data_IF_123856713360
#
_entry.id   IF_123856713360
#
_cell.length_a   1.000
_cell.length_b   1.000
_cell.length_c   1.000
_cell.angle_alpha   90.00
_cell.angle_beta   90.00
_cell.angle_gamma   90.00
#
_symmetry.space_group_name_H-M   'P 1'
#
loop_
_entity.id
_entity.type
_entity.pdbx_description
1 polymer ?
#
# COMPACT_ATOMS: atom_id res chain seq x y z
N UNK A 1 -8.00 -9.89 -5.23
CA UNK A 1 -9.53 -9.58 -4.68
C UNK A 1 -10.03 -10.77 -3.85
N UNK A 2 -9.00 -11.91 -3.81
CA UNK A 2 -9.51 -12.62 -2.64
C UNK A 2 -9.91 -11.74 -0.98
N UNK A 3 -9.37 -11.17 -1.10
CA UNK A 3 -10.30 -10.49 0.47
C UNK A 3 -11.40 -9.60 0.03
N UNK A 4 -11.44 -9.17 -0.87
CA UNK A 4 -12.96 -8.37 -1.40
C UNK A 4 -14.00 -9.54 -1.28
N UNK A 5 -13.75 -10.27 -2.10
CA UNK A 5 -14.97 -11.93 -2.18
C UNK A 5 -15.00 -12.14 -0.66
N UNK A 6 -14.10 -12.58 0.18
CA UNK A 6 -14.36 -13.10 1.44
C UNK A 6 -15.18 -12.05 2.00
N UNK A 7 -14.99 -10.69 2.45
CA UNK A 7 -16.01 -9.41 3.00
C UNK A 7 -17.12 -9.76 2.37
N UNK A 8 -16.94 -9.56 1.05
CA UNK A 8 -18.89 -9.62 0.16
C UNK A 8 -19.47 -11.08 0.67
N UNK A 9 -18.77 -12.20 0.93
CA UNK A 9 -19.23 -13.70 1.09
C UNK A 9 -19.58 -13.92 2.82
N UNK A 10 -19.17 -12.71 3.58
CA UNK A 10 -19.86 -12.81 4.90
C UNK A 10 -20.69 -11.56 5.24
N UNK A 11 -21.01 -11.22 3.54
CA UNK A 11 -22.56 -9.92 4.02
C UNK A 11 -22.11 -8.90 3.86
N UNK A 12 -20.26 -8.04 3.89
CA UNK A 12 -20.82 -6.77 4.32
C UNK A 12 -21.08 -5.93 2.93
N UNK A 13 -22.15 -4.77 2.66
CA UNK A 13 -22.53 -5.11 1.73
C UNK A 13 -21.36 -4.19 0.63
N UNK A 14 -21.82 -3.92 -0.66
CA UNK A 14 -20.18 -3.86 -1.68
C UNK A 14 -20.28 -1.91 -1.40
N UNK A 15 -20.80 -1.16 -1.07
CA UNK A 15 -21.10 0.01 -0.75
C UNK A 15 -21.15 0.85 0.40
N UNK A 16 -20.23 -0.17 1.37
CA UNK A 16 -19.35 0.07 2.43
C UNK A 16 -18.37 -0.34 2.39
N UNK A 17 -17.44 -0.66 1.12
CA UNK A 17 -16.08 -1.80 1.37
C UNK A 17 -15.39 -0.84 0.40
N UNK A 18 -14.03 -0.32 1.49
CA UNK A 18 -13.34 0.34 0.44
C UNK A 18 -11.99 -0.47 0.01
N UNK A 19 -11.45 -0.35 -1.03
CA UNK A 19 -10.11 -0.91 -1.60
C UNK A 19 -8.88 0.05 -0.66
N UNK A 20 -8.10 -0.81 0.01
CA UNK A 20 -6.74 0.13 0.32
C UNK A 20 -5.81 0.41 -0.46
N UNK A 21 -5.28 1.35 -0.88
CA UNK A 21 -3.91 1.06 -1.79
C UNK A 21 -2.52 2.15 -1.06
N UNK A 22 -1.46 1.07 -1.02
CA UNK A 22 -0.74 2.07 0.00
C UNK A 22 -0.12 2.58 -1.10
N UNK A 23 0.28 3.90 -0.55
CA UNK A 23 1.13 5.13 -0.69
C UNK A 23 2.71 4.92 -0.64
N UNK A 24 3.14 3.41 0.04
CA UNK A 24 4.31 3.03 0.23
C UNK A 24 4.78 1.56 0.03
N UNK A 25 5.94 1.32 -0.38
CA UNK A 25 6.40 -0.26 -0.43
C UNK A 25 7.02 -0.73 0.99
N UNK A 26 6.77 -2.04 0.87
CA UNK A 26 7.87 -2.64 1.84
C UNK A 26 9.02 -3.30 1.31
N UNK A 27 10.12 -3.23 2.25
CA UNK A 27 11.48 -3.75 1.65
C UNK A 27 11.95 -4.76 2.89
N UNK A 28 12.68 -5.27 2.26
CA UNK A 28 13.16 -6.86 2.59
C UNK A 28 15.42 -6.51 2.25
N UNK A 29 15.72 -6.81 2.79
CA UNK A 29 17.21 -7.41 2.72
C UNK A 29 17.42 -9.09 2.14
N UNK A 30 17.78 -9.57 0.85
CA UNK A 30 17.89 -10.57 0.33
C UNK A 30 19.24 -11.49 1.01
N UNK A 31 19.00 -12.55 1.17
CA UNK A 31 19.19 -13.85 1.97
C UNK A 31 20.60 -14.34 0.81
N UNK A 32 20.15 -14.09 -0.17
CA UNK A 32 21.12 -14.68 -1.43
C UNK A 32 21.02 -13.41 -3.00
N UNK A 33 22.08 -14.33 -3.85
CA UNK A 33 21.71 -13.74 -5.36
C UNK A 33 20.13 -13.65 -5.91
N UNK A 34 19.10 -14.37 -4.80
CA UNK A 34 18.25 -15.06 -5.79
C UNK A 34 17.24 -13.63 -5.87
N UNK A 35 16.57 -13.38 -6.98
CA UNK A 35 15.70 -11.87 -7.00
C UNK A 35 14.52 -12.41 -7.32
N UNK A 36 13.75 -11.76 -7.30
CA UNK A 36 11.96 -11.90 -7.78
C UNK A 36 10.91 -12.35 -6.28
N UNK A 37 9.87 -12.70 -6.42
CA UNK A 37 9.08 -13.11 -5.50
C UNK A 37 9.52 -14.62 -5.24
N UNK A 38 9.01 -14.27 -3.38
CA UNK A 38 9.65 -15.66 -3.03
C UNK A 38 11.03 -15.99 -3.15
N UNK A 39 12.30 -14.57 -3.24
CA UNK A 39 13.17 -14.93 -2.48
C UNK A 39 13.08 -14.70 -1.12
N UNK A 40 14.61 -15.18 -0.66
CA UNK A 40 15.01 -15.82 0.49
C UNK A 40 15.49 -14.64 0.88
N UNK A 41 14.76 -14.06 2.28
CA UNK A 41 15.47 -12.38 3.30
C UNK A 41 16.13 -12.88 4.07
N UNK A 42 16.96 -11.80 4.77
CA UNK A 42 17.74 -12.19 5.85
C UNK A 42 16.99 -10.83 6.87
N UNK A 43 15.86 -10.36 6.67
CA UNK A 43 14.97 -9.14 7.21
C UNK A 43 14.92 -7.85 6.32
N UNK A 44 14.07 -7.30 7.79
CA UNK A 44 13.51 -6.09 6.44
C UNK A 44 14.56 -5.48 6.09
N UNK A 45 14.39 -4.40 4.64
CA UNK A 45 15.04 -3.58 3.91
C UNK A 45 15.86 -2.46 4.64
N UNK A 46 16.85 -2.00 4.09
CA UNK A 46 17.13 -1.04 4.96
C UNK A 46 16.24 0.58 4.68
N UNK A 47 16.47 1.17 6.16
CA UNK A 47 15.42 2.23 6.45
C UNK A 47 15.97 3.48 5.18
N UNK A 48 14.57 3.91 4.91
CA UNK A 48 14.40 5.42 4.06
C UNK A 48 14.96 6.38 4.85
N UNK A 49 15.69 7.76 3.59
CA UNK A 49 16.25 8.66 3.88
C UNK A 49 15.25 9.54 5.30
N UNK A 50 14.08 9.49 4.78
CA UNK A 50 12.57 10.69 5.27
C UNK A 50 12.51 9.49 6.61
N UNK A 51 11.66 8.25 5.86
CA UNK A 51 10.86 7.97 6.83
C UNK A 51 11.78 6.91 8.27
N UNK A 52 13.12 6.50 7.71
CA UNK A 52 14.15 6.13 8.98
C UNK A 52 13.38 4.53 9.19
N UNK A 53 12.37 3.91 8.93
CA UNK A 53 12.11 2.88 9.53
C UNK A 53 12.64 1.48 8.76
N UNK A 54 12.93 0.91 8.89
CA UNK A 54 13.58 -0.64 8.25
C UNK A 54 12.54 -1.08 7.61
N UNK A 55 12.56 -1.33 6.36
CA UNK A 55 11.12 -2.62 6.00
C UNK A 55 10.19 -1.46 5.19
N UNK A 56 10.42 -0.11 5.18
CA UNK A 56 8.91 0.48 4.85
C UNK A 56 10.16 1.60 4.29
N UNK A 57 9.32 2.46 3.41
CA UNK A 57 10.01 3.42 2.71
C UNK A 57 8.52 3.94 1.64
N UNK A 58 8.46 5.53 1.65
CA UNK A 58 7.29 6.31 1.19
C UNK A 58 7.06 6.13 -0.71
N UNK A 59 6.63 6.18 -0.86
CA UNK A 59 6.59 6.48 -2.45
C UNK A 59 7.20 7.62 -3.23
N UNK A 60 7.18 8.82 -2.74
CA UNK A 60 8.74 9.53 -3.23
C UNK A 60 9.65 9.08 -3.21
N UNK A 61 10.04 8.50 -1.57
CA UNK A 61 11.36 7.68 -1.53
C UNK A 61 11.96 6.58 -2.67
N UNK A 62 10.94 5.42 -2.63
CA UNK A 62 10.59 4.48 -4.04
C UNK A 62 11.22 5.69 -5.50
N UNK A 63 10.50 6.61 -5.75
CA UNK A 63 10.48 7.21 -6.75
C UNK A 63 11.58 7.91 -7.02
N UNK A 64 12.87 8.23 -6.09
CA UNK A 64 13.51 8.61 -6.44
C UNK A 64 14.99 8.08 -6.61
N UNK A 65 14.65 6.37 -6.11
CA UNK A 65 15.01 5.17 -6.42
C UNK A 65 15.11 4.39 -7.88
N UNK A 66 13.42 5.13 -8.48
CA UNK A 66 13.49 4.48 -9.65
C UNK A 66 14.11 5.35 -10.68
N UNK A 67 14.22 6.75 -10.26
CA UNK A 67 15.42 7.06 -11.37
C UNK A 67 17.12 7.12 -11.26
N UNK A 68 17.14 6.16 -10.25
CA UNK A 68 18.66 5.93 -10.24
C UNK A 68 18.89 4.45 -11.16
N UNK A 69 20.19 4.45 -11.59
CA UNK A 69 19.93 3.39 -13.14
C UNK A 69 20.63 1.86 -12.23
N UNK A 70 20.81 2.16 -10.99
CA UNK A 70 20.62 0.58 -9.86
C UNK A 70 19.44 -0.29 -9.58
N UNK A 71 18.53 0.36 -9.85
CA UNK A 71 17.57 -0.50 -9.68
C UNK A 71 16.63 -1.40 -10.81
N UNK A 72 16.11 -2.38 -10.83
CA UNK A 72 15.98 -3.16 -11.81
C UNK A 72 14.25 -3.27 -11.30
N UNK A 73 13.17 -2.46 -12.26
CA UNK A 73 11.78 -2.31 -11.44
C UNK A 73 11.18 -3.87 -12.68
N UNK A 74 10.00 -4.94 -12.56
CA UNK A 74 9.47 -5.11 -12.52
C UNK A 74 7.61 -5.55 -12.01
N UNK A 75 6.98 -5.60 -13.43
CA UNK A 75 5.38 -5.56 -13.28
C UNK A 75 5.49 -7.11 -12.57
N UNK A 76 4.59 -7.13 -11.87
CA UNK A 76 4.10 -8.61 -11.20
C UNK A 76 2.27 -8.57 -12.22
N UNK A 77 2.04 -9.22 -13.23
CA UNK A 77 0.89 -9.96 -13.89
C UNK A 77 0.09 -9.89 -12.85
N UNK A 78 0.59 -10.94 -12.07
CA UNK A 78 -0.51 -11.72 -10.82
C UNK A 78 -1.26 -10.74 -9.93
N UNK A 79 -0.63 -10.48 -9.02
CA UNK A 79 -0.34 -8.56 -8.20
C UNK A 79 -1.11 -7.24 -8.87
N UNK A 80 -0.93 -7.75 -9.96
CA UNK A 80 -1.33 -5.89 -10.65
C UNK A 80 -0.21 -4.85 -9.75
N UNK A 81 1.11 -5.02 -9.36
CA UNK A 81 1.68 -4.41 -8.78
C UNK A 81 3.47 -4.35 -9.24
N UNK A 82 4.16 -3.25 -8.57
CA UNK A 82 5.72 -3.42 -8.36
C UNK A 82 6.83 -3.86 -7.85
N UNK A 83 7.49 -4.49 -7.66
CA UNK A 83 9.07 -4.93 -7.49
C UNK A 83 9.93 -4.25 -8.00
N UNK A 84 11.02 -3.90 -7.26
CA UNK A 84 12.25 -3.55 -8.28
C UNK A 84 13.31 -3.89 -7.00
N UNK A 85 14.66 -4.04 -7.69
CA UNK A 85 15.70 -4.71 -6.89
C UNK A 85 17.01 -3.98 -7.29
N UNK A 86 17.88 -4.13 -6.08
CA UNK A 86 19.08 -3.11 -6.56
C UNK A 86 19.83 -3.35 -5.39
N UNK A 87 21.40 -4.66 -5.81
CA UNK A 87 22.35 -5.14 -4.99
C UNK A 87 21.22 -6.19 -4.10
N UNK A 88 21.40 -6.48 -2.63
CA UNK A 88 20.68 -7.23 -1.88
C UNK A 88 19.16 -6.50 -1.56
N UNK A 89 18.69 -5.61 -1.65
CA UNK A 89 17.72 -5.23 -1.25
C UNK A 89 16.63 -5.35 -3.07
N UNK A 90 15.42 -5.10 -1.68
CA UNK A 90 14.12 -5.48 -2.75
C UNK A 90 12.74 -5.06 -1.99
N UNK A 91 12.06 -4.34 -3.10
CA UNK A 91 11.04 -3.24 -2.83
C UNK A 91 9.63 -3.81 -3.44
N UNK A 92 8.41 -3.98 -2.65
CA UNK A 92 7.49 -4.14 -3.39
C UNK A 92 6.72 -2.86 -2.75
N UNK A 93 5.41 -2.56 -3.95
CA UNK A 93 5.12 -1.04 -3.75
C UNK A 93 3.95 -0.71 -5.12
N UNK A 94 3.31 0.34 -4.71
CA UNK A 94 2.04 0.69 -5.86
C UNK A 94 3.02 1.91 -6.63
N UNK A 95 2.45 2.18 -7.60
CA UNK A 95 2.98 3.44 -8.73
C UNK A 95 1.11 3.77 -9.22
N UNK A 96 1.35 5.02 -10.34
CA UNK A 96 -0.01 5.52 -10.69
C UNK A 96 -0.37 4.28 -11.31
N UNK A 97 0.08 3.42 -11.82
CA UNK A 97 -0.63 2.55 -12.96
C UNK A 97 -1.19 1.28 -12.04
N UNK A 98 -0.43 1.01 -10.87
CA UNK A 98 -1.28 0.29 -10.35
C UNK A 98 -2.15 0.52 -9.21
N UNK A 99 -1.74 1.65 -9.21
CA UNK A 99 -3.10 2.56 -8.23
C UNK A 99 -4.41 2.87 -9.45
N UNK A 100 -4.01 2.75 -10.32
CA UNK A 100 -5.90 2.98 -11.27
C UNK A 100 -6.18 1.67 -11.47
N UNK A 101 -5.38 0.62 -11.72
CA UNK A 101 -5.83 -0.58 -12.25
C UNK A 101 -6.74 -1.21 -10.78
N UNK A 102 -6.27 -0.84 -9.34
CA UNK A 102 -7.05 -0.93 -8.27
C UNK A 102 -8.25 0.04 -8.34
N UNK A 103 -8.25 0.90 -8.55
CA UNK A 103 -9.36 2.11 -8.82
C UNK A 103 -10.31 1.65 -9.73
N UNK A 104 -9.76 1.17 -10.89
CA UNK A 104 -11.00 0.65 -11.86
C UNK A 104 -11.47 -0.72 -11.31
N UNK A 105 -11.20 -1.26 -10.70
CA UNK A 105 -11.72 -2.59 -9.89
C UNK A 105 -12.26 -2.19 -8.82
N UNK A 106 -12.12 -1.54 -8.10
CA UNK A 106 -13.53 -0.82 -7.52
C UNK A 106 -14.28 -0.18 -8.01
N UNK A 107 -14.56 0.37 -8.77
CA UNK A 107 -15.35 0.60 -9.91
C UNK A 107 -16.19 0.17 -10.30
N UNK A 108 -15.83 -0.85 -11.18
CA UNK A 108 -16.03 -3.02 -11.92
C UNK A 108 -16.72 -3.41 -10.44
N UNK A 109 -16.28 -3.13 -9.47
CA UNK A 109 -17.15 -4.45 -8.35
C UNK A 109 -18.18 -3.63 -7.90
N UNK A 110 -18.16 -2.00 -7.82
CA UNK A 110 -19.12 -1.65 -7.55
C UNK A 110 -19.42 -1.20 -6.18
N UNK A 111 -18.01 -0.75 -5.51
CA UNK A 111 -17.41 -0.97 -3.96
C UNK A 111 -17.56 0.48 -3.93
N UNK A 112 -17.56 0.82 -1.97
CA UNK A 112 -18.16 2.20 -2.02
C UNK A 112 -16.66 3.09 -2.67
N UNK A 113 -15.75 2.72 -2.98
CA UNK A 113 -14.40 3.20 -3.75
C UNK A 113 -12.94 2.86 -3.31
N UNK A 114 -12.04 3.85 -2.68
CA UNK A 114 -10.77 3.47 -2.03
C UNK A 114 -10.09 4.17 -1.15
N UNK A 115 -9.87 4.00 -0.24
CA UNK A 115 -9.09 4.05 0.36
C UNK A 115 -7.54 4.48 0.29
N UNK A 116 -6.35 5.61 0.79
CA UNK A 116 -5.31 5.61 0.46
C UNK A 116 -4.09 5.91 1.69
N UNK A 117 -3.58 5.00 2.15
CA UNK A 117 -2.98 4.60 3.02
C UNK A 117 -1.00 5.38 2.54
N UNK A 118 -0.47 6.13 3.10
CA UNK A 118 -1.19 7.86 3.51
C UNK A 118 -1.03 8.77 2.52
N UNK A 119 -1.25 9.64 2.94
CA UNK A 119 -1.55 11.20 1.73
C UNK A 119 -0.11 11.61 1.85
N UNK A 120 0.42 11.99 3.24
CA UNK A 120 1.67 11.80 3.24
C UNK A 120 3.08 11.30 3.16
N UNK A 121 2.93 9.84 2.40
CA UNK A 121 3.55 8.92 2.07
C UNK A 121 3.31 8.98 0.31
N UNK A 122 2.49 9.95 -0.15
CA UNK A 122 2.18 10.00 -1.32
C UNK A 122 3.42 11.44 -2.06
N UNK A 123 3.70 11.31 -3.06
CA UNK A 123 4.76 12.39 -3.37
C UNK A 123 3.60 14.12 -3.65
N UNK A 124 3.72 14.47 -2.25
CA UNK A 124 3.00 15.12 -1.81
C UNK A 124 3.92 17.23 -2.41
N UNK A 125 4.90 16.99 -2.85
CA UNK A 125 5.70 18.09 -3.22
C UNK A 125 5.94 18.13 -4.85
N UNK A 126 5.99 17.16 -5.67
CA UNK A 126 6.25 16.88 -6.96
C UNK A 126 7.78 16.95 -6.97
N UNK A 127 8.21 17.13 -6.11
CA UNK A 127 9.51 17.63 -6.36
C UNK A 127 10.54 16.19 -6.40
N UNK A 128 10.10 14.84 -5.97
CA UNK A 128 11.33 13.32 -6.02
C UNK A 128 10.31 12.92 -7.67
N UNK A 129 9.77 12.86 -7.92
CA UNK A 129 9.33 12.13 -9.03
C UNK A 129 9.27 13.09 -9.87
N UNK A 130 9.50 14.34 -10.06
CA UNK A 130 9.33 15.40 -11.31
C UNK A 130 7.99 15.17 -11.65
N UNK A 131 7.28 15.26 -11.18
CA UNK A 131 5.39 15.36 -11.38
C UNK A 131 4.98 16.54 -10.75
N UNK A 132 3.27 16.20 -10.96
CA UNK A 132 2.28 16.92 -9.82
C UNK A 132 2.49 16.88 -8.75
N UNK A 133 2.26 17.11 -7.68
CA UNK A 133 2.11 16.84 -5.96
C UNK A 133 0.62 15.98 -6.26
N UNK A 134 0.98 14.74 -5.06
CA UNK A 134 0.24 13.72 -5.21
C UNK A 134 -0.74 12.78 -6.34
N UNK A 135 0.90 12.65 -7.23
CA UNK A 135 0.48 11.64 -8.45
C UNK A 135 -0.52 10.51 -8.15
N UNK A 136 -0.50 9.80 -7.07
CA UNK A 136 -1.09 8.46 -7.16
C UNK A 136 -2.52 8.42 -6.90
N UNK A 137 -2.72 9.85 -5.16
CA UNK A 137 -3.94 10.62 -5.12
C UNK A 137 -4.38 11.04 -6.20
N UNK A 138 -4.31 11.64 -7.27
CA UNK A 138 -5.03 12.15 -8.42
C UNK A 138 -5.41 11.56 -9.61
N UNK A 139 -4.53 10.36 -9.56
CA UNK A 139 -4.84 9.21 -10.60
C UNK A 139 -6.14 8.58 -10.20
N UNK A 140 -6.39 8.27 -8.99
CA UNK A 140 -7.36 7.60 -8.21
C UNK A 140 -8.46 8.09 -8.40
N UNK A 141 -8.48 9.81 -8.14
CA UNK A 141 -9.39 10.83 -8.04
C UNK A 141 -10.01 10.82 -9.86
N UNK A 142 -9.21 10.79 -10.68
CA UNK A 142 -9.26 10.81 -11.86
C UNK A 142 -10.28 9.52 -12.51
N UNK A 143 -9.95 8.56 -11.91
CA UNK A 143 -10.01 6.94 -12.30
C UNK A 143 -11.88 7.02 -11.98
N UNK A 144 -11.73 7.51 -10.77
CA UNK A 144 -12.88 7.26 -9.72
C UNK A 144 -14.15 8.60 -10.53
N UNK A 145 -13.77 9.69 -11.35
CA UNK A 145 -14.54 10.27 -11.55
C UNK A 145 -14.87 11.61 -10.26
N UNK A 146 -14.08 11.65 -9.11
CA UNK A 146 -14.16 12.55 -8.55
C UNK A 146 -13.36 13.96 -8.55
N UNK A 147 -14.18 15.34 -8.45
CA UNK A 147 -12.98 16.30 -8.05
C UNK A 147 -11.74 16.41 -7.70
N UNK A 148 -10.96 16.31 -8.76
CA UNK A 148 -9.44 16.43 -8.16
C UNK A 148 -9.73 18.09 -7.70
N UNK A 149 -8.55 17.71 -6.19
CA UNK A 149 -8.17 18.72 -5.41
C UNK A 149 -6.49 19.24 -6.02
N UNK A 150 -7.50 20.77 -6.73
CA UNK A 150 -6.15 21.95 -7.43
C UNK A 150 -5.56 22.83 -5.85
N UNK A 151 -4.63 22.30 -5.79
CA UNK A 151 -3.69 23.31 -4.69
C UNK A 151 -3.14 24.60 -5.50
N UNK A 152 -4.54 25.42 -5.30
CA UNK A 152 -4.28 26.92 -5.41
C UNK A 152 -3.48 27.25 -4.21
N UNK A 153 -1.80 26.72 -4.31
CA UNK A 153 -1.31 27.75 -4.38
C UNK A 153 -1.64 29.20 -4.05
N UNK A 154 -1.87 29.68 -3.41
CA UNK A 154 -1.35 31.42 -3.72
C UNK A 154 0.28 31.28 -3.96
N UNK A 155 -0.02 32.21 -5.30
CA UNK A 155 1.44 32.57 -5.35
C UNK A 155 2.24 33.52 -4.66
N UNK A 156 3.01 33.05 -3.42
CA UNK A 156 3.36 33.83 -1.92
C UNK A 156 4.83 34.04 -3.20
N UNK A 157 4.07 35.57 -3.76
CA UNK A 157 5.16 36.57 -4.36
C UNK A 157 6.67 36.18 -3.03
N UNK A 158 7.36 36.28 -3.43
CA UNK A 158 8.92 36.09 -2.62
C UNK A 158 9.02 37.66 -2.55
N UNK A 159 8.59 38.50 -2.17
CA UNK A 159 9.10 40.31 -1.94
C UNK A 159 10.33 39.65 -1.02
N UNK A 160 11.20 40.13 -1.62
CA UNK A 160 12.37 40.10 -0.82
C UNK A 160 12.59 40.99 0.27
N UNK A 161 11.65 40.82 1.19
CA UNK A 161 12.56 41.88 2.30
C UNK A 161 12.98 41.30 3.53
N UNK A 162 14.01 41.14 4.08
CA UNK A 162 14.68 40.96 5.17
C UNK A 162 14.19 41.57 6.51
N UNK A 163 13.76 40.36 7.13
CA UNK A 163 13.21 41.51 8.37
C UNK A 163 14.14 41.77 9.03
N UNK A 164 14.32 43.53 9.63
CA UNK A 164 15.12 43.63 10.53
C UNK A 164 14.42 43.42 12.08
N UNK A 165 15.68 43.10 12.92
CA UNK A 165 15.33 42.41 14.12
C UNK A 165 13.69 43.27 14.64
N UNK A 166 13.35 42.09 15.29
CA UNK A 166 11.70 42.76 16.44
C UNK A 166 11.48 41.23 17.21
N UNK A 167 10.59 41.55 18.41
CA UNK A 167 11.40 40.91 19.88
C UNK A 167 10.69 39.55 19.67
N UNK A 168 11.42 39.14 20.83
CA UNK A 168 10.74 37.51 21.06
C UNK A 168 9.37 36.69 21.77
N UNK A 169 9.54 36.14 20.83
CA UNK A 169 7.80 35.01 20.67
C UNK A 169 7.94 34.42 22.31
N UNK A 170 6.57 35.03 22.89
CA UNK A 170 6.08 33.71 23.87
C UNK A 170 5.33 32.81 23.54
N UNK A 171 5.45 31.52 23.99
CA UNK A 171 5.39 30.14 23.96
C UNK A 171 3.83 30.08 24.92
N UNK A 172 2.99 30.15 24.27
CA UNK A 172 1.57 30.19 24.79
C UNK A 172 0.94 28.35 24.73
N UNK A 173 1.38 28.07 26.15
CA UNK A 173 1.17 26.30 25.77
C UNK A 173 -0.53 26.05 25.68
N UNK A 174 -0.90 25.45 24.32
CA UNK A 174 -2.12 24.66 24.25
C UNK A 174 -2.12 23.42 24.99
N UNK A 175 -2.50 23.43 26.18
CA UNK A 175 -3.06 21.91 26.76
C UNK A 175 -4.32 21.60 25.96
N UNK A 176 -3.87 20.42 25.23
CA UNK A 176 -5.14 19.46 24.74
C UNK A 176 -6.00 18.67 25.02
N UNK A 177 -7.32 19.25 25.22
CA UNK A 177 -8.49 18.70 26.16
C UNK A 177 -8.81 17.16 25.47
N UNK A 178 -8.80 15.93 25.61
CA UNK A 178 -9.46 15.14 25.60
C UNK A 178 -10.37 14.64 25.97
N UNK A 179 -11.71 14.17 24.88
CA UNK A 179 -12.79 13.46 25.35
C UNK A 179 -13.46 13.82 24.25
N UNK A 180 -13.51 12.83 23.40
CA UNK A 180 -14.99 12.29 22.84
C UNK A 180 -15.08 10.90 22.75
N UNK A 181 -15.80 9.88 23.19
CA UNK A 181 -15.99 8.59 23.43
C UNK A 181 -17.46 8.34 22.26
N UNK A 182 -16.88 7.89 21.02
CA UNK A 182 -17.64 7.32 19.87
C UNK A 182 -17.64 5.86 20.42
N UNK A 183 -19.33 5.99 20.25
CA UNK A 183 -19.84 4.21 20.67
C UNK A 183 -19.12 3.48 19.68
N UNK A 184 -18.53 2.52 19.65
CA UNK A 184 -17.94 1.62 18.31
C UNK A 184 -19.67 1.08 18.02
N UNK A 185 -19.58 1.06 16.45
CA UNK A 185 -20.55 0.40 16.05
C UNK A 185 -20.20 -1.01 15.85
N UNK A 186 -21.76 -1.96 16.65
CA UNK A 186 -21.53 -3.76 16.68
C UNK A 186 -21.84 -4.13 15.67
N UNK A 187 -20.44 -4.56 15.38
CA UNK A 187 -19.98 -5.36 14.12
C UNK A 187 -20.88 -6.74 14.19
N UNK A 188 -21.31 -7.42 13.06
CA UNK A 188 -21.95 -8.63 13.25
C UNK A 188 -21.13 -9.50 13.94
N UNK A 189 -21.10 -10.89 14.34
CA UNK A 189 -20.57 -11.49 14.85
C UNK A 189 -19.21 -11.98 14.10
N UNK A 190 -19.51 -13.16 12.72
CA UNK A 190 -18.61 -13.44 11.89
C UNK A 190 -17.90 -12.51 11.71
N UNK A 191 -17.78 -10.69 11.35
CA UNK A 191 -17.18 -10.03 11.41
C UNK A 191 -15.85 -9.70 12.55
N UNK A 192 -16.54 -9.83 13.67
CA UNK A 192 -15.65 -9.51 14.89
C UNK A 192 -14.83 -10.47 15.14
N UNK A 193 -15.40 -11.78 14.41
CA UNK A 193 -14.30 -13.39 14.43
C UNK A 193 -13.07 -13.03 13.53
N UNK A 194 -13.68 -12.33 12.17
CA UNK A 194 -12.35 -11.52 11.27
C UNK A 194 -11.61 -10.76 11.51
N UNK A 195 -12.16 -10.15 12.41
CA UNK A 195 -11.55 -8.70 13.00
C UNK A 195 -10.21 -9.42 13.74
N UNK A 196 -10.57 -10.31 14.88
CA UNK A 196 -9.54 -10.90 15.93
C UNK A 196 -8.72 -11.50 14.62
N UNK A 197 -9.11 -12.14 13.87
CA UNK A 197 -8.36 -13.51 13.74
C UNK A 197 -7.43 -12.69 12.51
N UNK A 198 -7.71 -10.98 11.95
CA UNK A 198 -6.89 -10.25 11.15
C UNK A 198 -5.78 -9.54 11.82
N UNK A 199 -6.23 -9.17 13.29
CA UNK A 199 -5.62 -8.88 14.27
C UNK A 199 -4.31 -9.28 14.80
N UNK A 200 -5.23 -10.51 14.81
CA UNK A 200 -3.31 -11.72 14.78
C UNK A 200 -2.48 -12.36 13.86
N UNK A 201 -3.06 -11.74 12.17
CA UNK A 201 -1.93 -11.60 11.15
C UNK A 201 -0.88 -10.48 11.70
N UNK A 202 -1.30 -9.27 11.66
CA UNK A 202 -0.81 -7.56 12.12
C UNK A 202 0.02 -7.88 13.48
N UNK A 203 0.92 -8.45 13.45
CA UNK A 203 2.08 -8.54 13.83
C UNK A 203 2.41 -7.01 14.65
N UNK A 204 2.22 -6.57 15.58
CA UNK A 204 2.69 -4.72 16.20
C UNK A 204 4.36 -4.95 16.08
N UNK A 205 4.66 -3.51 15.75
CA UNK A 205 6.51 -3.32 15.93
C UNK A 205 7.34 -4.20 16.67
N UNK A 206 6.73 -4.77 17.82
CA UNK A 206 7.58 -4.79 18.59
C UNK A 206 7.55 -6.76 19.31
N UNK A 207 7.43 -7.06 18.73
CA UNK A 207 7.93 -8.66 19.54
C UNK A 207 7.85 -9.50 18.50
N UNK A 208 9.31 -9.60 18.15
CA UNK A 208 9.95 -10.80 17.65
C UNK A 208 10.47 -11.66 18.12
N UNK A 209 9.99 -12.43 19.21
CA UNK A 209 10.31 -13.56 19.80
C UNK A 209 9.33 -14.61 18.65
N UNK A 210 10.21 -14.91 17.94
CA UNK A 210 9.86 -16.86 17.22
C UNK A 210 9.54 -17.54 17.97
N UNK A 211 8.02 -18.09 18.77
CA UNK A 211 8.41 -19.69 18.70
C UNK A 211 7.23 -20.22 17.56
N UNK A 212 8.21 -21.47 17.58
CA UNK A 212 7.77 -22.22 16.47
C UNK A 212 6.16 -22.79 16.59
N UNK A 213 5.55 -22.12 15.91
CA UNK A 213 3.72 -22.89 15.71
C UNK A 213 3.86 -23.93 14.88
N UNK A 214 4.13 -25.39 14.96
CA UNK A 214 3.68 -26.20 14.42
C UNK A 214 2.23 -26.36 13.90
N UNK A 215 1.93 -26.10 12.72
CA UNK A 215 0.73 -26.07 11.74
C UNK A 215 -0.06 -27.48 12.12
N UNK A 216 -1.48 -27.52 12.43
CA UNK A 216 -2.41 -28.52 12.33
C UNK A 216 -2.30 -29.33 10.82
N UNK A 217 -2.17 -30.57 10.93
CA UNK A 217 -2.50 -31.26 9.38
C UNK A 217 -3.76 -30.88 8.27
N UNK A 218 -3.68 -31.06 6.90
CA UNK A 218 -4.61 -29.94 6.83
C UNK A 218 -6.02 -31.33 6.62
N UNK A 219 -7.15 -30.86 6.68
CA UNK A 219 -8.42 -32.23 6.03
C UNK A 219 -8.52 -32.66 5.27
N UNK A 220 -8.76 -33.74 4.71
CA UNK A 220 -9.38 -34.87 3.71
C UNK A 220 -10.21 -34.40 3.02
N UNK A 221 -9.46 -34.46 1.45
CA UNK A 221 -10.46 -33.47 0.37
C UNK A 221 -11.98 -34.48 0.34
N UNK A 222 -13.14 -33.42 0.04
CA UNK A 222 -14.23 -33.64 -0.28
C UNK A 222 -14.31 -34.09 -1.07
N UNK A 223 -14.61 -35.50 -1.96
CA UNK A 223 -15.29 -35.96 -2.83
C UNK A 223 -16.38 -35.23 -3.46
N UNK A 224 -16.48 -35.12 -4.75
CA UNK A 224 -17.68 -34.70 -5.56
C UNK A 224 -17.70 -33.07 -6.05
N UNK A 225 -17.66 -32.93 -6.98
CA UNK A 225 -17.88 -32.49 -7.99
C UNK A 225 -17.07 -31.94 -9.01
N UNK A 226 -16.86 -33.18 -9.97
CA UNK A 226 -15.88 -32.87 -10.93
C UNK A 226 -17.09 -32.50 -12.47
N UNK A 227 -16.83 -31.84 -13.28
CA UNK A 227 -16.78 -31.85 -14.01
C UNK A 227 -16.42 -30.25 -15.13
N UNK A 228 -15.35 -30.43 -15.69
CA UNK A 228 -15.29 -29.38 -16.96
C UNK A 228 -14.14 -27.95 -15.83
N UNK A 229 -12.64 -28.12 -15.82
CA UNK A 229 -12.35 -27.45 -16.24
C UNK A 229 -10.42 -28.28 -16.36
N UNK A 230 -10.56 -29.32 -17.51
CA UNK A 230 -9.37 -29.30 -18.73
C UNK A 230 -9.61 -29.32 -19.63
N UNK A 231 -9.39 -27.70 -19.96
CA UNK A 231 -8.56 -27.43 -21.48
C UNK A 231 -8.23 -25.81 -21.00
N UNK A 232 -7.24 -25.68 -22.17
CA UNK A 232 -6.68 -24.53 -22.36
C UNK A 232 -5.02 -24.50 -21.14
N UNK A 233 -4.02 -25.46 -21.29
CA UNK A 233 -2.74 -25.36 -20.66
C UNK A 233 -1.87 -25.88 -21.55
N UNK A 234 -2.11 -26.13 -23.09
CA UNK A 234 -0.88 -26.91 -24.01
C UNK A 234 -1.17 -26.11 -24.92
N UNK A 235 -0.29 -24.97 -25.51
CA UNK A 235 0.00 -25.10 -26.92
C UNK A 235 0.51 -23.45 -26.95
N UNK A 236 2.14 -23.19 -26.90
CA UNK A 236 2.98 -22.71 -27.56
C UNK A 236 4.32 -22.68 -27.44
N UNK A 237 4.72 -24.29 -28.35
CA UNK A 237 6.34 -24.43 -28.53
C UNK A 237 6.11 -25.67 -29.75
N UNK A 238 5.93 -25.16 -31.28
CA UNK A 238 7.16 -25.50 -32.57
C UNK A 238 6.63 -25.28 -33.58
N UNK A 239 7.36 -24.18 -34.31
CA UNK A 239 7.80 -24.35 -35.91
C UNK A 239 7.02 -23.12 -36.36
N UNK A 240 8.21 -21.97 -36.97
CA UNK A 240 9.14 -22.90 -37.51
C UNK A 240 9.93 -21.16 -38.26
#
# INVERSE_FOLDING_TARGET
>A
DGLVKLWLSLGVPREKLLIGIPAYGRSFTLASRQKGLHAPVSGPGYPGRYTKTRGFLSYYEICEKEHSRSWQKVWLDTEKSWYMTSGDQWISYEDIDSATLKAQYAKGEQLAGVFIWSVDNDEFSGFFCNTEPFPITRQVFATLNLPIPVTSAPAIAIQSRLPAAGPSVRFVNVQSQSQSSLSSPILPPNLQKLLNALSALSGTPNDVHMHEATLPAPPPPIAHLTHNAEYICSRHRMGR
#
